data_IF_173172039084
#
_entry.id   IF_173172039084
#
_cell.length_a   1.000
_cell.length_b   1.000
_cell.length_c   1.000
_cell.angle_alpha   90.00
_cell.angle_beta   90.00
_cell.angle_gamma   90.00
#
_symmetry.space_group_name_H-M   'P 1'
#
loop_
_entity.id
_entity.type
_entity.pdbx_description
1 polymer ?
#
# COMPACT_ATOMS: atom_id res chain seq x y z
N UNK A 1 2.30 -4.07 -28.95
CA UNK A 1 1.50 -4.99 -28.58
C UNK A 1 1.51 -6.22 -28.49
N UNK A 2 2.36 -6.63 -28.11
CA UNK A 2 2.97 -8.03 -27.61
C UNK A 2 2.64 -7.27 -25.78
N UNK A 3 2.68 -6.02 -25.25
CA UNK A 3 2.75 -5.89 -24.22
C UNK A 3 1.77 -5.85 -23.94
N UNK A 4 0.82 -5.21 -24.67
CA UNK A 4 -0.84 -5.32 -24.57
C UNK A 4 -1.50 -6.66 -23.97
N UNK A 5 -1.03 -7.91 -24.48
CA UNK A 5 -1.55 -8.97 -24.20
C UNK A 5 -0.90 -9.33 -23.24
N UNK A 6 0.30 -9.47 -23.27
CA UNK A 6 0.88 -9.56 -21.70
C UNK A 6 0.25 -9.14 -20.27
N UNK A 7 0.00 -7.89 -20.13
CA UNK A 7 -0.37 -6.81 -19.28
C UNK A 7 -1.84 -7.37 -19.07
N UNK A 8 -2.97 -8.20 -20.34
CA UNK A 8 -4.27 -8.10 -19.96
C UNK A 8 -4.08 -10.04 -19.02
N UNK A 9 -3.33 -10.47 -19.59
CA UNK A 9 -2.53 -11.84 -18.98
C UNK A 9 -2.07 -11.98 -17.36
N UNK A 10 -1.91 -10.65 -17.06
CA UNK A 10 -1.37 -10.81 -16.32
C UNK A 10 -2.19 -10.13 -15.01
N UNK A 11 -2.99 -9.15 -15.48
CA UNK A 11 -4.35 -8.77 -15.00
C UNK A 11 -4.84 -9.93 -13.92
N UNK A 12 -4.73 -11.32 -14.94
CA UNK A 12 -5.81 -12.13 -14.06
C UNK A 12 -5.24 -13.30 -12.88
N UNK A 13 -3.27 -12.20 -12.79
CA UNK A 13 -2.97 -12.99 -11.42
C UNK A 13 -3.07 -12.23 -9.84
N UNK A 14 -2.60 -12.68 -9.47
CA UNK A 14 -2.85 -11.94 -8.07
C UNK A 14 -2.07 -11.05 -8.00
N UNK A 15 -1.56 -9.91 -8.73
CA UNK A 15 -0.98 -8.54 -8.90
C UNK A 15 -0.83 -7.61 -7.54
N UNK A 16 -1.88 -8.17 -6.32
CA UNK A 16 -1.79 -7.17 -5.12
C UNK A 16 -0.71 -7.37 -4.17
N UNK A 17 -0.16 -6.46 -3.90
CA UNK A 17 1.04 -6.55 -3.12
C UNK A 17 0.77 -6.44 -1.78
N UNK A 18 1.89 -8.16 -0.89
CA UNK A 18 1.51 -8.44 0.07
C UNK A 18 2.66 -7.99 1.25
N UNK A 19 2.69 -7.36 2.14
CA UNK A 19 3.37 -6.80 3.20
C UNK A 19 3.27 -7.73 4.20
N UNK A 20 4.10 -7.90 5.16
CA UNK A 20 4.58 -8.39 6.33
C UNK A 20 5.29 -7.87 7.42
N UNK A 21 4.62 -8.37 8.52
CA UNK A 21 5.58 -7.69 9.54
C UNK A 21 5.87 -8.56 10.71
N UNK A 22 7.16 -8.12 11.50
CA UNK A 22 7.45 -8.68 12.77
C UNK A 22 6.76 -8.43 13.64
N UNK A 23 6.36 -9.32 14.74
CA UNK A 23 5.28 -9.03 15.56
C UNK A 23 6.64 -8.91 16.86
N UNK A 24 7.83 -8.80 16.60
CA UNK A 24 8.46 -8.51 17.77
C UNK A 24 8.79 -7.03 17.62
N UNK A 25 9.68 -6.73 16.40
CA UNK A 25 10.64 -5.29 16.25
C UNK A 25 9.60 -4.47 15.55
N UNK A 26 8.89 -5.10 14.72
CA UNK A 26 8.15 -4.21 13.91
C UNK A 26 8.52 -4.26 12.38
N UNK A 27 9.42 -4.88 12.16
CA UNK A 27 10.02 -4.64 10.89
C UNK A 27 8.78 -4.76 9.51
N UNK A 28 8.16 -4.56 8.65
CA UNK A 28 7.92 -4.24 7.71
C UNK A 28 8.03 -4.35 6.35
N UNK A 29 7.96 -5.76 5.91
CA UNK A 29 8.72 -5.84 4.14
C UNK A 29 7.74 -6.30 3.47
N UNK A 30 8.05 -5.67 1.98
CA UNK A 30 6.91 -6.10 0.89
C UNK A 30 8.07 -7.43 -0.24
N UNK A 31 7.51 -8.42 -0.51
CA UNK A 31 8.48 -9.22 -1.33
C UNK A 31 8.20 -8.39 -2.87
N UNK A 32 9.58 -8.48 -3.59
CA UNK A 32 9.76 -8.35 -4.78
C UNK A 32 9.48 -9.63 -5.73
N UNK A 33 9.78 -11.10 -5.18
CA UNK A 33 9.56 -11.59 -5.40
C UNK A 33 8.95 -13.37 -4.59
N UNK A 34 8.03 -13.85 -3.99
CA UNK A 34 7.66 -15.00 -2.97
C UNK A 34 8.87 -15.83 -3.78
N UNK A 35 9.03 -16.71 -3.01
CA UNK A 35 9.50 -18.70 -3.31
C UNK A 35 8.69 -19.52 -2.36
N UNK A 36 7.57 -18.88 -1.83
CA UNK A 36 6.82 -19.36 -1.16
C UNK A 36 7.60 -20.12 0.88
N UNK A 37 8.58 -19.77 0.64
CA UNK A 37 9.06 -20.17 1.71
C UNK A 37 9.43 -18.32 2.37
N UNK A 38 8.67 -18.76 4.00
CA UNK A 38 8.71 -17.82 5.17
C UNK A 38 9.86 -17.13 5.17
N UNK A 39 9.53 -15.42 5.29
CA UNK A 39 10.76 -14.86 6.04
C UNK A 39 10.55 -14.98 7.35
N UNK A 40 11.59 -15.00 7.96
CA UNK A 40 11.85 -15.36 9.24
C UNK A 40 12.33 -13.81 10.40
N UNK A 41 12.13 -13.52 11.18
CA UNK A 41 12.84 -12.49 11.57
C UNK A 41 12.13 -12.61 13.45
N UNK A 42 13.14 -12.00 14.33
CA UNK A 42 13.37 -11.67 15.49
C UNK A 42 13.02 -13.58 15.84
N UNK A 43 13.86 -14.62 15.16
CA UNK A 43 13.24 -16.08 15.61
C UNK A 43 11.79 -16.03 15.04
N UNK A 44 11.07 -15.69 14.67
CA UNK A 44 9.60 -15.95 14.22
C UNK A 44 9.54 -15.78 12.62
N UNK A 45 8.45 -16.75 12.27
CA UNK A 45 7.96 -16.57 10.87
C UNK A 45 6.84 -14.54 11.07
N UNK A 46 7.42 -13.92 9.74
CA UNK A 46 7.25 -12.55 9.74
C UNK A 46 5.40 -12.68 9.38
N UNK A 47 4.44 -11.87 9.82
CA UNK A 47 2.62 -12.38 9.16
C UNK A 47 2.27 -11.46 8.30
N UNK A 48 1.81 -12.16 7.58
CA UNK A 48 1.24 -11.50 6.52
C UNK A 48 -0.49 -10.31 7.25
N UNK A 49 0.11 -8.75 6.91
CA UNK A 49 -0.68 -7.75 6.76
C UNK A 49 -1.97 -7.87 5.66
N UNK A 50 -3.25 -8.24 6.19
CA UNK A 50 -4.14 -8.35 5.98
C UNK A 50 -5.08 -6.96 5.60
N UNK A 51 -5.33 -6.04 4.40
CA UNK A 51 -5.64 -5.47 4.24
C UNK A 51 -7.36 -4.90 4.76
N UNK A 52 -7.77 -4.26 5.62
CA UNK A 52 -9.36 -3.69 5.63
C UNK A 52 -9.71 -4.93 6.96
N UNK A 53 -9.16 -5.90 7.88
CA UNK A 53 -9.53 -5.85 8.98
C UNK A 53 -9.03 -5.70 10.09
N UNK A 54 -9.00 -4.34 10.25
CA UNK A 54 -8.88 -4.06 11.42
C UNK A 54 -10.54 -3.12 12.15
N UNK A 55 -10.96 -3.26 13.01
CA UNK A 55 -11.97 -2.34 13.58
C UNK A 55 -11.12 -1.12 13.64
N UNK A 56 -11.60 -0.11 13.11
CA UNK A 56 -11.40 0.97 13.24
C UNK A 56 -12.66 2.14 11.98
N UNK A 57 -12.23 3.02 12.11
CA UNK A 57 -13.10 3.95 11.46
C UNK A 57 -12.31 3.83 10.07
N UNK A 58 -13.37 3.38 9.32
CA UNK A 58 -13.25 3.40 7.69
C UNK A 58 -13.12 4.71 6.98
N UNK A 59 -13.72 5.67 7.25
CA UNK A 59 -13.47 6.94 6.69
C UNK A 59 -12.42 7.62 6.52
N UNK A 60 -11.43 7.24 7.66
CA UNK A 60 -9.87 7.53 8.18
C UNK A 60 -9.59 7.10 7.39
N UNK A 61 -9.83 5.83 7.46
CA UNK A 61 -7.87 4.83 7.03
C UNK A 61 -8.41 4.78 5.66
N UNK A 62 -9.22 4.26 4.57
CA UNK A 62 -9.72 3.90 3.75
C UNK A 62 -9.19 5.47 2.56
N UNK A 63 -7.88 4.80 1.54
CA UNK A 63 -7.55 5.68 1.12
C UNK A 63 -8.53 6.24 0.05
N UNK A 64 -8.25 7.84 -0.36
CA UNK A 64 -9.08 8.23 -1.53
C UNK A 64 -8.06 8.79 -2.67
N UNK A 65 -8.95 8.13 -4.03
CA UNK A 65 -7.52 7.95 -5.18
C UNK A 65 -8.25 8.71 -5.97
N UNK A 66 -7.58 9.98 -6.84
CA UNK A 66 -7.90 10.47 -7.74
C UNK A 66 -6.72 10.48 -8.66
N UNK A 67 -7.37 10.37 -9.87
CA UNK A 67 -6.20 10.02 -11.11
C UNK A 67 -6.80 11.30 -12.44
N UNK A 68 -5.96 12.33 -12.24
CA UNK A 68 -5.49 13.07 -13.36
C UNK A 68 -4.46 13.37 -14.30
N UNK A 69 -4.80 12.55 -15.27
CA UNK A 69 -4.20 12.01 -16.63
C UNK A 69 -3.03 11.03 -15.97
N UNK A 70 -1.44 11.58 -15.57
CA UNK A 70 -0.47 11.00 -14.97
C UNK A 70 -0.10 11.13 -13.69
N UNK A 71 -1.10 11.72 -13.07
CA UNK A 71 -0.68 12.37 -11.54
C UNK A 71 -1.96 11.16 -11.33
N UNK A 72 -1.48 10.55 -9.69
CA UNK A 72 -2.31 10.29 -8.99
C UNK A 72 -2.05 11.04 -7.28
N UNK A 73 -3.41 10.98 -7.24
CA UNK A 73 -2.85 11.56 -5.64
C UNK A 73 -3.70 10.60 -4.78
N UNK A 74 -3.10 10.48 -3.26
CA UNK A 74 -3.89 9.38 -2.50
C UNK A 74 -3.96 10.50 -1.43
N UNK A 75 -5.21 10.40 -0.81
CA UNK A 75 -5.20 11.21 0.59
C UNK A 75 -5.88 10.00 1.14
N UNK A 76 -5.73 10.09 2.24
CA UNK A 76 -5.91 8.92 3.79
C UNK A 76 -6.52 9.91 5.00
N UNK A 77 -8.29 9.76 4.61
CA UNK A 77 -9.01 9.19 4.35
C UNK A 77 -10.10 10.11 3.62
N UNK A 78 -11.37 9.70 3.86
CA UNK A 78 -12.64 10.56 3.17
C UNK A 78 -12.53 12.03 4.35
N UNK A 79 -12.28 11.03 5.52
CA UNK A 79 -12.29 12.04 6.54
C UNK A 79 -10.99 11.77 6.97
N UNK A 80 -10.03 13.60 7.28
CA UNK A 80 -8.15 13.40 7.44
C UNK A 80 -8.35 12.35 8.14
N UNK A 81 -6.81 11.59 8.29
CA UNK A 81 -6.73 10.83 9.20
C UNK A 81 -5.54 11.52 10.30
N UNK A 82 -4.85 11.74 11.76
CA UNK A 82 -4.26 12.39 12.01
C UNK A 82 -2.75 11.92 11.64
N UNK A 83 -2.26 12.68 12.03
CA UNK A 83 -0.78 12.72 11.95
C UNK A 83 0.14 12.77 12.92
N UNK A 84 -0.36 12.64 14.00
CA UNK A 84 0.38 12.90 15.27
C UNK A 84 1.51 11.79 15.78
N UNK A 85 2.67 12.17 16.51
CA UNK A 85 3.99 11.18 16.42
C UNK A 85 3.55 9.59 16.95
N UNK A 86 2.90 9.53 17.84
CA UNK A 86 2.07 8.19 17.98
C UNK A 86 0.68 7.61 17.71
N UNK A 87 0.04 8.39 16.65
CA UNK A 87 -1.03 7.90 15.61
C UNK A 87 -0.32 8.60 14.05
N UNK A 88 -0.14 7.81 13.10
CA UNK A 88 -0.11 8.52 11.63
C UNK A 88 -0.26 7.67 10.42
N UNK A 89 -0.20 7.92 9.59
CA UNK A 89 -0.21 6.74 8.39
C UNK A 89 1.43 6.85 8.46
N UNK A 90 2.51 6.19 8.26
CA UNK A 90 3.36 5.97 7.70
C UNK A 90 3.49 5.73 6.29
N UNK A 91 2.93 5.45 5.49
CA UNK A 91 3.45 4.93 4.28
C UNK A 91 2.05 4.59 3.68
N UNK A 92 2.30 5.10 2.10
CA UNK A 92 1.21 5.23 0.92
C UNK A 92 2.06 4.74 0.15
N UNK A 93 0.97 3.09 -0.40
CA UNK A 93 1.82 2.32 -1.76
C UNK A 93 1.13 2.42 -2.96
N UNK A 94 1.44 2.46 -3.85
CA UNK A 94 0.82 2.55 -4.80
C UNK A 94 0.79 1.16 -5.76
N UNK A 95 0.33 0.37 -6.24
CA UNK A 95 0.33 -0.88 -7.20
C UNK A 95 0.04 -0.65 -8.61
N UNK A 96 0.42 -0.62 -9.72
CA UNK A 96 -0.14 -0.67 -11.32
C UNK A 96 -0.12 -1.48 -11.72
N UNK A 97 -0.40 -1.51 -13.02
CA UNK A 97 -0.20 -2.94 -13.82
C UNK A 97 1.55 -2.93 -14.39
N UNK A 98 2.02 -1.78 -14.21
CA UNK A 98 3.67 -1.89 -14.65
C UNK A 98 4.63 -2.06 -13.21
N UNK A 99 4.15 -2.33 -12.14
CA UNK A 99 4.64 -2.21 -11.03
C UNK A 99 4.45 -0.96 -9.98
N UNK A 100 5.00 -0.99 -9.11
CA UNK A 100 5.05 -0.02 -7.70
C UNK A 100 4.97 0.88 -6.99
N UNK A 101 5.37 1.64 -6.67
CA UNK A 101 5.61 2.75 -5.84
C UNK A 101 5.16 3.16 -4.40
N UNK A 102 6.39 3.38 -3.71
CA UNK A 102 5.82 3.73 -2.37
C UNK A 102 6.01 4.62 -1.71
N UNK A 103 5.26 6.33 -0.81
CA UNK A 103 6.24 7.04 -0.24
C UNK A 103 6.03 6.59 1.37
N UNK A 104 6.89 7.44 1.80
CA UNK A 104 6.78 7.45 3.63
C UNK A 104 6.37 8.76 3.88
N UNK A 105 5.83 8.76 4.80
CA UNK A 105 5.30 10.12 5.70
C UNK A 105 5.72 10.05 7.03
N UNK A 106 5.85 11.54 7.76
CA UNK A 106 5.99 11.53 8.89
C UNK A 106 5.02 12.53 9.58
N UNK A 107 4.96 12.34 11.22
CA UNK A 107 4.35 13.45 11.46
C UNK A 107 4.54 14.22 11.16
N UNK A 108 2.54 15.22 11.36
CA UNK A 108 3.07 16.44 10.99
C UNK A 108 2.99 16.74 9.43
N UNK A 109 2.67 15.70 8.63
CA UNK A 109 2.69 16.10 7.18
C UNK A 109 1.09 15.63 6.91
N UNK A 110 0.81 16.09 5.45
CA UNK A 110 -0.62 15.52 5.71
C UNK A 110 -0.55 13.79 4.93
N UNK A 111 -1.45 13.51 5.31
CA UNK A 111 -1.72 11.85 4.93
C UNK A 111 -2.29 11.78 3.74
N UNK A 112 -1.30 12.19 2.91
CA UNK A 112 -1.44 12.32 1.44
C UNK A 112 -0.39 12.03 0.58
N UNK A 113 -0.48 11.09 -0.80
CA UNK A 113 0.90 11.26 -1.81
C UNK A 113 0.65 11.60 -2.68
N UNK A 114 1.44 12.23 -3.43
CA UNK A 114 1.63 12.08 -5.55
C UNK A 114 2.04 10.68 -5.55
N UNK A 115 1.89 10.62 -7.07
CA UNK A 115 2.75 9.86 -8.01
C UNK A 115 2.40 9.91 -9.29
N UNK A 116 3.32 9.83 -10.03
CA UNK A 116 3.28 9.91 -11.27
C UNK A 116 3.42 8.01 -12.01
N UNK A 117 2.78 8.47 -13.00
CA UNK A 117 2.67 6.97 -13.72
C UNK A 117 2.99 6.80 -15.10
N UNK A 118 3.19 6.23 -16.09
CA UNK A 118 3.67 6.16 -17.40
C UNK A 118 1.85 6.45 -18.08
N UNK A 119 1.53 7.21 -18.73
CA UNK A 119 0.68 6.97 -20.10
C UNK A 119 0.03 5.75 -20.12
N UNK A 120 0.57 4.31 -20.10
CA UNK A 120 0.15 3.48 -20.74
C UNK A 120 -0.16 2.77 -19.23
N UNK A 121 0.14 3.03 -17.99
CA UNK A 121 -0.24 2.48 -16.72
C UNK A 121 -1.13 3.01 -16.29
N UNK A 122 -1.34 1.68 -15.09
CA UNK A 122 -3.11 1.74 -14.88
C UNK A 122 -2.64 1.51 -13.35
N UNK A 123 -3.74 2.79 -12.35
CA UNK A 123 -3.91 1.72 -10.98
C UNK A 123 -4.25 1.00 -10.94
N UNK A 124 -4.14 -0.04 -9.77
CA UNK A 124 -4.50 -1.43 -9.38
C UNK A 124 -4.99 -1.79 -8.46
N UNK A 125 -4.01 -0.60 -7.35
CA UNK A 125 -4.47 -1.06 -6.21
C UNK A 125 -3.88 0.25 -4.77
N UNK A 126 -4.01 0.49 -4.09
CA UNK A 126 -3.34 1.90 -3.19
C UNK A 126 -3.87 1.22 -1.60
N UNK A 127 -2.49 1.17 -1.15
CA UNK A 127 -2.69 0.96 0.14
C UNK A 127 -2.08 1.68 1.34
N UNK A 128 -2.69 1.94 2.75
CA UNK A 128 -2.57 2.75 3.56
C UNK A 128 -2.10 2.10 4.91
N UNK A 129 -0.49 2.31 5.42
CA UNK A 129 -0.62 1.63 6.90
C UNK A 129 -0.33 2.98 8.05
N UNK A 130 -1.14 2.57 8.91
CA UNK A 130 -2.19 3.29 10.23
C UNK A 130 -0.92 2.46 11.55
N UNK A 131 0.04 3.07 11.86
CA UNK A 131 0.87 2.36 13.03
C UNK A 131 0.07 1.62 14.00
N UNK A 132 -0.95 2.16 14.06
CA UNK A 132 -2.01 1.86 15.37
C UNK A 132 -3.24 0.67 14.95
N UNK A 133 -3.88 0.75 13.53
CA UNK A 133 -4.68 0.04 12.96
C UNK A 133 -4.43 -0.39 11.42
N UNK A 134 -2.90 -0.62 11.25
CA UNK A 134 -3.34 -1.72 10.63
C UNK A 134 -2.98 -0.98 8.91
N UNK A 135 -2.97 -2.26 7.81
CA UNK A 135 -3.19 -1.75 6.55
C UNK A 135 -4.75 -1.51 5.56
N UNK A 136 -4.54 -0.52 4.95
CA UNK A 136 -6.00 -0.35 4.61
C UNK A 136 -5.46 -0.50 3.33
N UNK A 137 -6.80 -0.62 2.02
CA UNK A 137 -6.91 -0.70 0.63
C UNK A 137 -7.94 -0.10 0.06
N UNK A 138 -7.82 0.86 -0.69
CA UNK A 138 -8.59 1.22 -1.92
C UNK A 138 -8.30 0.49 -3.43
#
# INVERSE_FOLDING_TARGET
FHDVLCLSEAKGMDINMKFYICSHCGNIIAYVKSSGVPVMCCGEKMQELVANTTDAAVEKHVPVVTVDGQKVTVTVGAAEHPMAPEHYIQWIALATAQGNQRKELKPGQKPQAEFMICQSDEVEAVYAYCNLHGLWKA
#
